data_IF_574563751776
#
_entry.id   IF_574563751776
#
_cell.length_a   1.000
_cell.length_b   1.000
_cell.length_c   1.000
_cell.angle_alpha   90.00
_cell.angle_beta   90.00
_cell.angle_gamma   90.00
#
_symmetry.space_group_name_H-M   'P 1'
#
loop_
_entity.id
_entity.type
_entity.pdbx_description
1 polymer ?
#
# COMPACT_ATOMS: atom_id res chain seq x y z
N UNK A 1 4.18 -2.35 21.35
CA UNK A 1 4.12 -1.33 21.27
C UNK A 1 3.01 -0.17 21.76
N UNK A 2 2.20 -0.63 22.45
CA UNK A 2 1.34 0.36 23.09
C UNK A 2 2.16 0.25 24.59
N UNK A 3 2.85 -0.94 25.00
CA UNK A 3 3.53 -0.77 26.22
C UNK A 3 4.97 -0.05 25.92
N UNK A 4 5.58 0.14 24.98
CA UNK A 4 7.14 0.80 25.11
C UNK A 4 6.43 2.45 25.04
N UNK A 5 4.96 2.67 25.28
CA UNK A 5 4.52 3.95 25.08
C UNK A 5 4.14 5.01 23.77
N UNK A 6 4.19 3.90 22.50
CA UNK A 6 3.86 4.65 21.46
C UNK A 6 2.76 4.96 21.20
N UNK A 7 2.34 6.27 20.72
CA UNK A 7 1.25 6.49 20.44
C UNK A 7 0.81 6.71 18.74
N UNK A 8 1.23 6.42 18.15
CA UNK A 8 1.47 6.14 16.50
C UNK A 8 2.10 4.97 16.17
N UNK A 9 1.77 4.32 14.87
CA UNK A 9 2.25 3.38 14.21
C UNK A 9 2.47 3.55 13.09
N UNK A 10 3.24 3.73 12.13
CA UNK A 10 3.02 3.69 10.44
C UNK A 10 3.07 1.96 9.82
N UNK A 11 2.40 1.74 9.07
CA UNK A 11 2.29 0.51 8.48
C UNK A 11 1.92 0.38 6.92
N UNK A 12 2.20 -0.41 6.35
CA UNK A 12 1.56 -0.17 4.61
C UNK A 12 0.93 -0.84 4.34
N UNK A 13 -0.31 -0.87 3.39
CA UNK A 13 -1.08 -1.89 2.76
C UNK A 13 -0.09 -1.92 1.74
N UNK A 14 -0.18 -3.59 1.74
CA UNK A 14 0.36 -4.14 0.19
C UNK A 14 -1.10 -4.13 -1.03
N UNK A 15 -0.64 -3.74 -1.73
CA UNK A 15 -1.05 -3.93 -3.08
C UNK A 15 -1.79 -5.01 -3.67
N UNK A 16 -0.84 -6.03 -3.71
CA UNK A 16 -1.11 -7.08 -4.15
C UNK A 16 -2.00 -8.28 -3.57
N UNK A 17 -2.32 -7.53 -2.24
CA UNK A 17 -3.02 -8.52 -1.36
C UNK A 17 -4.32 -7.80 -0.98
N UNK A 18 -4.60 -6.55 -1.87
CA UNK A 18 -5.91 -5.50 -1.96
C UNK A 18 -6.60 -6.50 -3.27
N UNK A 19 -5.72 -6.04 -3.90
CA UNK A 19 -5.52 -6.33 -5.49
C UNK A 19 -4.84 -7.18 -6.33
N UNK A 20 -5.00 -8.39 -6.25
CA UNK A 20 -4.05 -9.81 -6.28
C UNK A 20 -3.79 -9.53 -8.32
N UNK A 21 -4.17 -8.94 -8.82
CA UNK A 21 -4.42 -8.38 -10.34
C UNK A 21 -3.24 -7.28 -10.60
N UNK A 22 -3.26 -6.59 -9.72
CA UNK A 22 -2.99 -5.13 -9.39
C UNK A 22 -3.83 -4.18 -10.18
N UNK A 23 -4.83 -4.26 -11.16
CA UNK A 23 -5.82 -3.58 -11.76
C UNK A 23 -6.89 -3.25 -11.31
N UNK A 24 -7.33 -4.25 -10.13
CA UNK A 24 -8.93 -3.17 -9.77
C UNK A 24 -9.89 -3.79 -9.93
N UNK A 25 -10.36 -4.96 -10.57
CA UNK A 25 -10.90 -6.43 -11.11
C UNK A 25 -11.70 -6.60 -9.98
N UNK A 26 -10.90 -7.67 -8.75
CA UNK A 26 -11.67 -8.09 -7.87
C UNK A 26 -11.08 -7.63 -6.37
N UNK A 27 -11.90 -7.59 -5.62
CA UNK A 27 -11.05 -7.27 -4.27
C UNK A 27 -11.06 -8.60 -3.09
N UNK A 28 -9.66 -8.60 -2.61
CA UNK A 28 -9.57 -9.23 -1.77
C UNK A 28 -10.23 -8.66 -0.41
N UNK A 29 -11.15 -9.60 -0.33
CA UNK A 29 -11.98 -9.33 0.83
C UNK A 29 -10.82 -9.98 2.20
N UNK A 30 -10.27 -11.36 1.87
CA UNK A 30 -9.81 -11.18 3.03
C UNK A 30 -8.37 -11.00 3.41
N UNK A 31 -7.88 -10.11 2.90
CA UNK A 31 -6.82 -9.07 2.74
C UNK A 31 -7.74 -7.71 3.51
N UNK A 32 -8.80 -7.21 2.91
CA UNK A 32 -9.22 -6.28 3.61
C UNK A 32 -9.39 -6.46 4.92
N UNK A 33 -10.43 -8.11 5.51
CA UNK A 33 -10.24 -8.10 6.71
C UNK A 33 -8.96 -8.00 7.59
N UNK A 34 -7.98 -8.57 7.06
CA UNK A 34 -6.73 -8.79 7.32
C UNK A 34 -6.49 -6.98 7.74
N UNK A 35 -6.53 -5.97 7.23
CA UNK A 35 -6.20 -4.69 7.64
C UNK A 35 -7.16 -4.39 8.62
N UNK A 36 -8.31 -4.17 8.37
CA UNK A 36 -9.28 -3.96 9.23
C UNK A 36 -9.19 -4.53 10.90
N UNK A 37 -8.91 -5.78 10.90
CA UNK A 37 -8.10 -6.30 12.27
C UNK A 37 -6.92 -5.82 13.07
N UNK A 38 -5.99 -5.44 11.96
CA UNK A 38 -5.11 -4.93 12.34
C UNK A 38 -5.18 -3.21 12.73
N UNK A 39 -5.94 -2.52 11.74
CA UNK A 39 -6.22 -0.98 12.20
C UNK A 39 -7.49 -0.99 13.53
N UNK A 40 -8.53 -1.92 14.03
CA UNK A 40 -9.35 -1.76 14.74
C UNK A 40 -8.30 -2.45 16.10
N UNK A 41 -7.63 -3.25 15.94
CA UNK A 41 -6.52 -3.85 16.81
C UNK A 41 -5.58 -2.45 17.78
N UNK A 42 -4.94 -1.61 16.14
CA UNK A 42 -3.86 -0.83 17.22
C UNK A 42 -5.31 0.68 17.91
N UNK A 43 -5.82 0.65 17.67
CA UNK A 43 -7.49 1.92 17.70
C UNK A 43 -7.88 1.27 19.37
N UNK A 44 -8.16 0.04 19.40
CA UNK A 44 -7.65 -0.94 21.31
C UNK A 44 -7.62 -0.80 21.85
N UNK A 45 -5.47 -0.42 21.37
CA UNK A 45 -4.71 -0.24 21.86
C UNK A 45 -4.22 1.34 22.18
N UNK A 46 -4.63 1.90 21.76
CA UNK A 46 -4.77 3.80 21.74
C UNK A 46 -3.85 4.05 20.86
N UNK A 47 -3.24 2.88 19.68
CA UNK A 47 -2.09 3.68 18.55
C UNK A 47 -2.49 3.83 17.42
N UNK A 48 -2.65 5.38 17.27
CA UNK A 48 -2.70 5.79 15.45
C UNK A 48 -2.28 5.36 14.92
N UNK A 49 -3.57 4.80 13.68
CA UNK A 49 -2.70 4.11 12.24
C UNK A 49 -2.59 5.09 11.46
N UNK A 50 -1.27 5.22 11.30
CA UNK A 50 -0.53 5.70 9.71
C UNK A 50 -0.43 5.26 8.59
N UNK A 51 -1.22 4.69 7.41
CA UNK A 51 -0.63 3.58 6.79
C UNK A 51 -0.33 4.44 5.13
N UNK A 52 0.87 3.38 5.06
CA UNK A 52 1.58 4.12 3.60
C UNK A 52 0.59 2.72 2.35
N UNK A 53 0.14 3.77 1.43
CA UNK A 53 -0.11 3.13 0.31
C UNK A 53 0.89 2.22 -0.33
N UNK A 54 1.97 3.03 -0.87
CA UNK A 54 3.18 2.19 -1.81
C UNK A 54 4.70 1.80 -0.88
N UNK A 55 4.98 1.00 -0.51
CA UNK A 55 6.30 0.51 -0.10
C UNK A 55 7.29 -0.25 -0.92
N UNK A 56 7.50 0.01 -2.30
CA UNK A 56 7.46 -0.96 -3.09
C UNK A 56 7.60 -2.43 -3.19
N UNK A 57 6.16 -2.42 -3.51
CA UNK A 57 5.42 -3.65 -3.47
C UNK A 57 4.58 -3.89 -4.75
N UNK A 58 5.49 -3.03 -5.87
CA UNK A 58 4.42 -3.01 -7.08
C UNK A 58 3.91 -4.98 -7.33
N UNK A 59 2.70 -4.50 -7.57
CA UNK A 59 1.82 -5.86 -8.29
C UNK A 59 2.72 -6.35 -9.14
N UNK A 60 3.20 -7.88 -9.24
CA UNK A 60 4.05 -8.53 -10.55
C UNK A 60 3.27 -8.34 -11.81
N UNK A 61 1.73 -8.43 -11.84
CA UNK A 61 1.23 -8.23 -13.12
C UNK A 61 1.03 -7.18 -13.93
N UNK A 62 1.23 -6.23 -12.83
CA UNK A 62 1.42 -4.74 -13.67
C UNK A 62 2.99 -4.76 -14.37
N UNK A 63 3.59 -5.07 -13.48
CA UNK A 63 4.96 -5.17 -14.19
C UNK A 63 5.34 -5.70 -15.64
N UNK A 64 4.47 -6.88 -15.63
CA UNK A 64 5.23 -7.94 -16.96
C UNK A 64 3.86 -7.43 -17.94
N UNK A 65 2.54 -7.00 -17.64
CA UNK A 65 1.71 -6.44 -18.80
C UNK A 65 1.75 -5.19 -19.09
N UNK A 66 2.16 -4.05 -18.19
CA UNK A 66 2.43 -2.73 -19.03
C UNK A 66 3.87 -2.09 -18.29
N UNK A 67 4.70 -2.44 -17.55
CA UNK A 67 6.00 -2.55 -17.17
C UNK A 67 5.81 -1.39 -16.21
N UNK A 68 5.00 -1.72 -15.43
CA UNK A 68 5.04 -0.94 -14.19
C UNK A 68 5.12 0.51 -13.94
N UNK A 69 5.95 0.98 -13.13
CA UNK A 69 5.95 2.51 -13.08
C UNK A 69 6.43 3.79 -14.36
N UNK A 70 6.77 2.66 -15.42
CA UNK A 70 6.93 3.41 -16.61
C UNK A 70 5.94 3.28 -17.66
N UNK A 71 5.04 3.15 -17.12
CA UNK A 71 3.78 3.69 -17.82
C UNK A 71 2.60 4.11 -17.40
N UNK A 72 2.46 5.48 -18.00
CA UNK A 72 1.56 6.50 -17.59
C UNK A 72 0.02 5.83 -16.93
N UNK A 73 -0.62 4.79 -17.47
CA UNK A 73 -1.52 4.35 -17.30
C UNK A 73 -1.44 3.67 -15.33
N UNK A 74 -0.81 3.68 -14.83
CA UNK A 74 0.21 3.13 -13.64
C UNK A 74 -0.74 4.30 -12.65
N UNK A 75 -0.93 5.38 -13.09
CA UNK A 75 -1.48 6.41 -12.03
C UNK A 75 -3.10 6.35 -12.10
N UNK A 76 -3.90 5.48 -12.83
CA UNK A 76 -4.99 4.84 -12.55
C UNK A 76 -5.15 3.90 -11.85
N UNK A 77 -4.20 2.80 -12.10
CA UNK A 77 -4.47 1.51 -10.67
C UNK A 77 -4.12 1.95 -10.01
N UNK A 78 -3.03 2.82 -9.68
CA UNK A 78 -2.70 3.08 -8.50
C UNK A 78 -3.78 4.29 -7.61
N UNK A 79 -4.69 4.98 -8.33
CA UNK A 79 -5.75 5.79 -7.79
C UNK A 79 -6.87 4.72 -7.48
N UNK A 80 -7.24 3.71 -8.81
CA UNK A 80 -8.44 2.28 -7.96
C UNK A 80 -7.89 2.03 -6.78
N UNK A 81 -6.69 1.37 -6.31
CA UNK A 81 -6.37 0.84 -5.77
C UNK A 81 -6.50 2.15 -4.30
N UNK A 82 -5.86 3.32 -4.10
CA UNK A 82 -5.90 4.33 -3.19
C UNK A 82 -7.43 4.86 -2.91
N UNK A 83 -8.18 4.37 -3.54
CA UNK A 83 -10.17 4.96 -3.60
C UNK A 83 -10.39 3.35 -2.43
N UNK A 84 -10.30 1.99 -2.97
CA UNK A 84 -10.52 1.33 -2.61
C UNK A 84 -9.77 1.15 -1.15
N UNK A 85 -8.85 1.98 -0.40
CA UNK A 85 -7.97 1.65 0.58
C UNK A 85 -8.87 2.75 1.34
N UNK A 86 -9.37 3.83 0.75
CA UNK A 86 -9.73 4.51 1.35
C UNK A 86 -11.23 4.42 1.67
N UNK A 87 -12.08 4.15 1.29
CA UNK A 87 -13.56 3.76 1.04
C UNK A 87 -13.52 2.24 2.76
N UNK A 88 -12.48 1.61 2.40
CA UNK A 88 -12.91 0.41 3.34
C UNK A 88 -11.73 0.87 4.90
N UNK A 89 -11.29 2.03 4.60
CA UNK A 89 -10.44 2.23 6.47
C UNK A 89 -10.48 3.65 6.63
N UNK A 90 -10.82 4.37 5.56
CA UNK A 90 -10.79 5.87 5.39
C UNK A 90 -11.44 6.20 7.08
N UNK A 91 -12.51 5.69 7.39
CA UNK A 91 -13.41 6.06 8.53
C UNK A 91 -12.70 5.75 9.52
N UNK A 92 -11.62 4.96 10.14
CA UNK A 92 -10.33 4.83 11.12
C UNK A 92 -9.17 5.44 11.03
N UNK A 93 -8.43 5.79 9.61
CA UNK A 93 -7.30 6.23 9.04
C UNK A 93 -7.43 7.15 8.73
N UNK A 94 -6.48 8.03 9.42
CA UNK A 94 -6.77 9.53 9.20
C UNK A 94 -5.54 10.18 9.30
N UNK A 95 -4.04 9.41 8.96
CA UNK A 95 -2.80 10.04 8.26
C UNK A 95 -2.24 9.24 7.08
N UNK A 96 -2.42 9.35 6.11
CA UNK A 96 -2.16 8.95 4.77
C UNK A 96 -0.75 9.26 3.83
N UNK A 97 -0.11 8.50 3.75
CA UNK A 97 1.07 8.28 2.89
C UNK A 97 1.22 7.63 1.39
N UNK A 98 1.30 8.40 0.67
CA UNK A 98 0.98 7.83 -0.54
C UNK A 98 2.02 7.09 -1.01
N UNK A 99 3.51 7.71 -1.59
CA UNK A 99 4.74 6.81 -1.71
C UNK A 99 5.59 6.69 -0.63
N UNK A 100 6.47 5.82 -0.36
CA UNK A 100 7.54 5.76 0.49
C UNK A 100 8.73 5.86 -0.12
N UNK A 101 9.70 6.79 -0.19
CA UNK A 101 10.69 7.78 -0.98
C UNK A 101 10.66 6.82 -1.96
N UNK A 102 9.84 7.92 -2.86
CA UNK A 102 10.01 7.22 -4.30
C UNK A 102 11.04 7.36 -5.24
N UNK A 103 11.55 8.18 -4.83
CA UNK A 103 13.29 8.20 -5.40
C UNK A 103 14.15 6.75 -5.27
N UNK A 104 13.77 5.91 -4.32
CA UNK A 104 14.70 4.53 -3.95
C UNK A 104 13.70 3.83 -5.18
N UNK A 105 12.73 3.52 -5.26
CA UNK A 105 11.67 2.72 -6.68
C UNK A 105 12.67 3.87 -7.87
N UNK A 106 12.43 5.02 -8.38
CA UNK A 106 12.79 5.30 -9.96
C UNK A 106 14.73 5.12 -9.73
N UNK A 107 15.73 4.64 -8.83
CA UNK A 107 17.32 4.60 -8.93
C UNK A 107 17.01 3.60 -9.21
N UNK A 108 16.80 3.10 -7.56
CA UNK A 108 17.54 1.44 -7.48
C UNK A 108 16.66 0.08 -8.20
N UNK A 109 15.19 0.89 -8.46
CA UNK A 109 15.23 0.11 -9.34
C UNK A 109 14.53 -0.12 -11.00
N UNK A 110 14.62 1.13 -11.03
CA UNK A 110 15.17 1.10 -13.14
C UNK A 110 16.22 1.51 -13.22
N UNK A 111 17.10 2.66 -12.61
CA UNK A 111 18.49 2.76 -13.00
C UNK A 111 19.74 2.13 -12.64
N UNK A 112 19.57 1.57 -11.19
CA UNK A 112 20.88 0.46 -10.79
C UNK A 112 20.66 -0.91 -10.81
N UNK A 113 19.01 -1.51 -10.78
CA UNK A 113 18.75 -2.18 -10.69
C UNK A 113 19.34 -3.31 -9.57
N UNK A 114 19.58 -2.85 -7.98
CA UNK A 114 19.26 -3.51 -7.15
C UNK A 114 18.22 -3.80 -5.91
N UNK A 115 17.02 -3.42 -6.99
CA UNK A 115 16.06 -3.76 -6.26
C UNK A 115 14.53 -4.10 -7.33
N UNK A 116 13.56 -4.97 -7.36
CA UNK A 116 12.93 -4.95 -8.05
C UNK A 116 12.54 -3.67 -8.62
N UNK A 117 11.96 -4.15 -10.05
CA UNK A 117 12.03 -5.22 -10.86
C UNK A 117 13.38 -5.41 -11.60
N UNK A 118 14.86 -4.22 -11.39
CA UNK A 118 15.91 -5.12 -11.42
C UNK A 118 16.63 -4.07 -12.65
#
# INVERSE_FOLDING_TARGET
MAKLGFGAYRFSISWSRIFPDGLGTEINEQGVAFYNNLIDFMIEKGIQPYATLYHWDLPHNLQKTMGGWLSDKIVEYFALYAEACFANFGDRVKHWITINEPIQTCINAYAVGIFAPG
#
